data_IF_145496452699
#
_entry.id   IF_145496452699
#
_cell.length_a   1.000
_cell.length_b   1.000
_cell.length_c   1.000
_cell.angle_alpha   90.00
_cell.angle_beta   90.00
_cell.angle_gamma   90.00
#
_symmetry.space_group_name_H-M   'P 1'
#
loop_
_entity.id
_entity.type
_entity.pdbx_description
1 polymer ?
#
# COMPACT_ATOMS: atom_id res chain seq x y z
N UNK A 1 33.77 -23.47 22.03
CA UNK A 1 34.44 -22.35 22.67
C UNK A 1 35.34 -21.92 21.47
N UNK A 2 35.20 -20.51 20.68
CA UNK A 2 36.47 -19.84 20.22
C UNK A 2 35.99 -17.86 20.64
N UNK A 3 37.03 -17.67 20.96
CA UNK A 3 37.15 -16.36 21.95
C UNK A 3 38.10 -15.13 21.33
N UNK A 4 37.32 -14.14 21.51
CA UNK A 4 37.94 -13.15 21.63
C UNK A 4 38.33 -12.36 20.40
N UNK A 5 38.32 -10.85 20.13
CA UNK A 5 38.98 -9.77 20.00
C UNK A 5 38.59 -8.36 20.04
N UNK A 6 38.07 -7.70 21.36
CA UNK A 6 37.74 -6.01 21.20
C UNK A 6 39.53 -5.10 20.68
N UNK A 7 38.93 -4.76 19.75
CA UNK A 7 39.84 -3.80 19.19
C UNK A 7 39.50 -2.05 19.73
N UNK A 8 39.98 -1.64 20.94
CA UNK A 8 40.06 -0.12 21.85
C UNK A 8 41.37 0.49 20.98
N UNK A 9 40.72 1.70 20.49
CA UNK A 9 41.47 2.76 19.58
C UNK A 9 41.89 3.81 20.46
N UNK A 10 42.41 4.25 21.08
CA UNK A 10 42.49 5.23 21.77
C UNK A 10 43.74 6.23 21.28
N UNK A 11 43.45 7.81 21.64
CA UNK A 11 44.74 9.10 20.81
C UNK A 11 43.80 9.83 20.86
N UNK A 12 44.25 11.50 21.13
CA UNK A 12 43.97 12.39 21.98
C UNK A 12 43.89 13.60 21.54
N UNK A 13 43.38 14.64 22.15
CA UNK A 13 43.49 15.79 22.87
C UNK A 13 42.87 17.10 22.45
N UNK A 14 42.70 18.54 22.84
CA UNK A 14 42.28 19.51 23.33
C UNK A 14 41.18 20.43 23.25
N UNK A 15 40.82 20.80 24.09
CA UNK A 15 40.67 22.41 24.83
C UNK A 15 39.52 22.98 24.06
N UNK A 16 38.54 23.74 24.43
CA UNK A 16 38.26 24.64 25.25
C UNK A 16 36.49 24.57 25.68
N UNK A 17 36.41 24.94 26.50
CA UNK A 17 35.38 26.22 27.55
C UNK A 17 34.23 27.02 27.07
N UNK A 18 33.64 26.57 28.14
CA UNK A 18 33.17 26.65 29.17
C UNK A 18 32.16 27.39 30.11
N UNK A 19 31.63 27.02 31.27
CA UNK A 19 30.55 28.11 31.50
C UNK A 19 29.45 27.19 32.00
N UNK A 20 28.92 27.75 33.65
CA UNK A 20 27.60 27.21 34.51
C UNK A 20 27.65 26.03 35.48
N UNK A 21 27.47 26.59 36.74
CA UNK A 21 26.72 25.72 38.09
C UNK A 21 25.55 25.66 38.27
N UNK A 22 24.34 25.09 38.50
CA UNK A 22 23.51 24.93 39.79
C UNK A 22 22.02 24.50 38.99
N UNK A 23 21.80 23.04 39.45
CA UNK A 23 21.33 22.94 40.69
C UNK A 23 20.38 21.55 40.92
N UNK A 24 20.62 20.98 42.13
CA UNK A 24 19.91 19.65 41.98
C UNK A 24 18.48 19.69 42.99
N UNK A 25 17.61 19.32 42.55
CA UNK A 25 16.27 19.62 43.41
C UNK A 25 15.18 19.01 43.19
N UNK A 26 14.11 18.20 43.48
CA UNK A 26 12.99 18.27 43.59
C UNK A 26 12.06 17.64 42.73
N UNK A 27 11.78 15.86 42.46
CA UNK A 27 10.47 14.88 43.13
C UNK A 27 9.46 15.98 41.86
N UNK A 28 9.08 15.14 41.22
CA UNK A 28 7.73 15.00 40.59
C UNK A 28 7.64 13.23 39.59
N UNK A 29 6.42 12.75 40.49
CA UNK A 29 5.75 11.44 40.23
C UNK A 29 5.82 11.30 38.42
N UNK A 30 5.33 10.10 38.29
CA UNK A 30 4.90 9.25 36.86
C UNK A 30 3.45 9.43 37.05
N UNK A 31 2.92 9.01 35.84
CA UNK A 31 3.06 8.33 34.68
C UNK A 31 2.49 9.49 33.64
N UNK A 32 3.48 9.77 32.25
CA UNK A 32 3.29 10.50 31.47
C UNK A 32 2.34 9.27 30.50
N UNK A 33 1.08 9.76 30.21
CA UNK A 33 0.53 8.80 29.16
C UNK A 33 1.37 8.05 27.94
N UNK A 34 0.63 6.69 27.87
CA UNK A 34 1.26 6.01 26.86
C UNK A 34 1.06 7.05 25.43
N UNK A 35 2.03 7.27 24.65
CA UNK A 35 1.82 7.55 22.89
C UNK A 35 1.08 6.30 22.42
N UNK A 36 -0.53 7.15 22.28
CA UNK A 36 -1.13 6.39 21.52
C UNK A 36 -0.98 6.17 19.96
N UNK A 37 -0.52 5.00 19.71
CA UNK A 37 -0.04 4.42 18.50
C UNK A 37 -0.90 4.93 17.41
N UNK A 38 -0.78 5.71 17.00
CA UNK A 38 -1.21 6.13 15.64
C UNK A 38 -0.36 5.70 14.41
N UNK A 39 -1.28 4.41 14.36
CA UNK A 39 -1.32 3.69 13.09
C UNK A 39 -0.71 5.04 12.45
N UNK A 40 0.08 4.73 11.08
CA UNK A 40 0.34 5.49 10.02
C UNK A 40 -1.36 6.00 9.51
N UNK A 41 -2.01 6.75 9.47
CA UNK A 41 -3.38 6.77 8.79
C UNK A 41 -3.11 5.81 7.28
N UNK A 42 -3.32 5.02 6.90
CA UNK A 42 -2.74 4.26 5.47
C UNK A 42 -3.29 5.09 4.03
N UNK A 43 -2.61 5.86 3.77
CA UNK A 43 -3.05 6.43 2.71
C UNK A 43 -4.12 6.11 1.87
N UNK A 44 -5.04 6.78 1.89
CA UNK A 44 -6.35 6.14 1.24
C UNK A 44 -5.59 5.91 -0.90
N UNK A 45 -5.80 4.68 -1.15
CA UNK A 45 -5.54 4.46 -2.33
C UNK A 45 -6.96 4.59 -3.11
N UNK A 46 -6.21 5.61 -4.45
CA UNK A 46 -7.16 6.27 -5.16
C UNK A 46 -7.22 5.77 -6.23
N UNK A 47 -8.40 5.10 -6.64
CA UNK A 47 -8.55 4.87 -8.43
C UNK A 47 -8.12 5.98 -9.22
N UNK A 48 -7.05 5.56 -10.62
CA UNK A 48 -6.24 6.41 -11.21
C UNK A 48 -7.50 6.96 -12.53
N UNK A 49 -8.62 6.28 -12.66
CA UNK A 49 -9.92 6.68 -13.28
C UNK A 49 -11.31 7.28 -13.06
N UNK A 50 -11.34 6.90 -11.84
CA UNK A 50 -12.15 7.80 -11.48
C UNK A 50 -11.98 9.36 -10.04
N UNK A 51 -10.87 8.65 -9.46
CA UNK A 51 -10.08 9.30 -8.26
C UNK A 51 -10.76 9.23 -7.32
N UNK A 52 -11.71 8.33 -7.16
CA UNK A 52 -12.35 8.13 -6.14
C UNK A 52 -11.67 6.83 -5.10
N UNK A 53 -12.12 7.36 -4.02
CA UNK A 53 -11.04 5.96 -2.89
C UNK A 53 -11.53 4.85 -3.21
N UNK A 54 -10.71 3.96 -2.96
CA UNK A 54 -10.05 2.34 -3.11
C UNK A 54 -10.54 1.46 -1.58
N UNK A 55 -11.49 0.95 -1.65
CA UNK A 55 -11.70 -0.01 -0.17
C UNK A 55 -10.80 -0.83 -0.79
N UNK A 56 -9.91 -1.10 0.75
CA UNK A 56 -8.93 -1.96 0.86
C UNK A 56 -8.51 -3.33 0.18
N UNK A 57 -9.58 -4.21 0.02
CA UNK A 57 -9.56 -5.52 -0.61
C UNK A 57 -10.80 -5.25 -2.10
N UNK A 58 -10.95 -4.06 -2.98
CA UNK A 58 -12.24 -4.59 -3.84
C UNK A 58 -11.36 -3.46 -5.08
N UNK A 59 -9.98 -3.71 -5.01
CA UNK A 59 -9.23 -2.75 -5.97
C UNK A 59 -8.93 -3.88 -7.00
N UNK A 60 -8.52 -3.51 -8.41
CA UNK A 60 -7.11 -3.96 -9.13
C UNK A 60 -6.26 -3.24 -8.98
N UNK A 61 -4.88 -4.13 -9.05
CA UNK A 61 -3.82 -3.47 -9.25
C UNK A 61 -3.11 -3.75 -10.51
N UNK A 62 -2.20 -2.97 -11.38
CA UNK A 62 -1.65 -3.26 -12.65
C UNK A 62 -0.22 -4.25 -11.91
N UNK A 63 0.23 -5.06 -12.36
CA UNK A 63 1.46 -5.44 -12.12
C UNK A 63 2.39 -5.02 -12.58
N UNK A 64 2.21 -4.28 -13.60
CA UNK A 64 3.57 -3.42 -14.44
C UNK A 64 3.67 -2.43 -13.36
N UNK A 65 2.51 -1.67 -13.30
CA UNK A 65 2.80 -0.42 -13.24
C UNK A 65 2.34 0.27 -11.99
N UNK A 66 2.87 0.28 -10.74
CA UNK A 66 2.33 0.27 -9.45
C UNK A 66 1.30 1.11 -8.80
N UNK A 67 1.64 2.86 -10.06
CA UNK A 67 0.49 4.18 -9.46
C UNK A 67 -0.75 3.59 -10.50
N UNK A 68 -0.79 2.87 -11.35
CA UNK A 68 -2.10 2.44 -11.80
C UNK A 68 -3.10 1.50 -10.77
N UNK A 69 -4.58 1.67 -10.26
CA UNK A 69 -4.84 1.06 -9.53
C UNK A 69 -6.56 1.50 -9.99
N UNK A 70 -7.61 0.40 -9.91
CA UNK A 70 -8.58 0.75 -10.16
C UNK A 70 -9.85 0.18 -9.41
N UNK A 71 -10.40 0.85 -9.22
CA UNK A 71 -12.24 -0.03 -8.42
C UNK A 71 -12.28 -0.89 -9.45
N UNK A 72 -13.15 -1.63 -8.51
CA UNK A 72 -14.11 -2.45 -9.07
C UNK A 72 -14.96 -2.36 -10.44
N UNK A 73 -15.74 -1.26 -10.22
CA UNK A 73 -16.97 -0.11 -11.46
C UNK A 73 -15.97 0.21 -12.31
N UNK A 74 -14.92 0.74 -12.50
CA UNK A 74 -14.12 0.85 -13.61
C UNK A 74 -13.43 -0.11 -14.42
N UNK A 75 -13.02 -0.79 -13.44
CA UNK A 75 -12.40 -2.15 -14.49
C UNK A 75 -13.76 -2.99 -14.74
N UNK A 76 -14.80 -3.44 -14.33
CA UNK A 76 -15.79 -3.55 -15.07
C UNK A 76 -16.56 -3.51 -16.42
N UNK A 77 -16.16 -2.43 -16.30
CA UNK A 77 -16.48 -1.23 -17.50
C UNK A 77 -15.52 -1.65 -18.67
N UNK A 78 -14.11 -1.54 -18.31
CA UNK A 78 -13.50 -1.69 -19.33
C UNK A 78 -13.35 -3.03 -19.98
N UNK A 79 -13.46 -3.72 -18.28
CA UNK A 79 -13.79 -5.41 -19.50
C UNK A 79 -14.50 -5.49 -19.84
N UNK A 80 -16.10 -4.93 -20.00
CA UNK A 80 -17.29 -4.95 -20.37
C UNK A 80 -16.73 -4.90 -22.18
N UNK A 81 -16.04 -3.57 -21.87
CA UNK A 81 -15.96 -2.87 -23.55
C UNK A 81 -15.03 -3.52 -24.13
N UNK A 82 -13.78 -4.46 -23.67
CA UNK A 82 -12.46 -4.53 -24.48
C UNK A 82 -13.35 -6.61 -24.61
N UNK A 83 -14.26 -6.81 -24.03
CA UNK A 83 -15.13 -8.25 -24.35
C UNK A 83 -14.67 -9.46 -23.42
N UNK A 84 -15.22 -9.66 -22.39
CA UNK A 84 -15.43 -10.92 -21.19
C UNK A 84 -14.57 -12.11 -21.10
N UNK A 85 -14.90 -12.34 -22.86
CA UNK A 85 -14.40 -14.10 -23.65
C UNK A 85 -13.27 -13.95 -24.37
N UNK A 86 -12.40 -12.78 -24.30
CA UNK A 86 -11.12 -12.32 -24.81
C UNK A 86 -10.22 -11.80 -23.70
N UNK A 87 -9.29 -12.21 -24.15
CA UNK A 87 -7.95 -10.90 -23.35
C UNK A 87 -8.60 -9.41 -22.76
N UNK A 88 -8.69 -9.83 -21.63
CA UNK A 88 -8.87 -7.86 -21.34
C UNK A 88 -7.67 -7.03 -20.61
N UNK A 89 -7.05 -6.32 -21.34
CA UNK A 89 -6.03 -5.88 -21.10
C UNK A 89 -6.52 -4.74 -19.54
N UNK A 90 -4.63 -3.97 -19.32
CA UNK A 90 -4.93 -2.80 -18.13
C UNK A 90 -6.34 -2.12 -18.64
N UNK A 91 -6.45 -1.28 -17.89
CA UNK A 91 -7.89 -0.44 -17.42
C UNK A 91 -7.49 1.15 -17.71
N UNK A 92 -6.22 1.10 -17.66
CA UNK A 92 -5.57 2.39 -18.43
C UNK A 92 -5.99 2.46 -19.86
N UNK A 93 -5.72 1.36 -20.36
CA UNK A 93 -6.14 1.37 -21.86
C UNK A 93 -4.43 0.91 -23.17
N UNK A 94 -3.64 1.08 -21.79
CA UNK A 94 -2.64 0.54 -22.23
C UNK A 94 -1.96 -0.94 -22.44
N UNK A 95 -1.20 -1.29 -22.82
CA UNK A 95 -0.32 -2.69 -22.49
C UNK A 95 0.63 -2.84 -22.04
N UNK A 96 0.21 -2.68 -21.02
CA UNK A 96 1.73 -2.78 -19.54
C UNK A 96 1.71 -4.28 -19.91
N UNK A 97 3.47 -4.26 -19.73
CA UNK A 97 3.86 -5.99 -19.81
C UNK A 97 4.29 -6.41 -18.79
N UNK A 98 3.93 -7.46 -18.23
CA UNK A 98 4.34 -8.33 -17.02
C UNK A 98 5.71 -8.09 -16.77
N UNK A 99 6.52 -7.65 -15.41
CA UNK A 99 7.31 -7.03 -14.75
C UNK A 99 8.24 -8.70 -15.54
N UNK A 100 9.60 -8.50 -15.98
CA UNK A 100 10.37 -8.55 -16.66
C UNK A 100 10.19 -9.65 -17.80
N UNK A 101 9.15 -9.52 -18.17
CA UNK A 101 8.67 -9.95 -19.78
C UNK A 101 8.39 -9.07 -20.95
N UNK A 102 8.16 -9.26 -22.11
CA UNK A 102 7.11 -8.02 -22.86
C UNK A 102 6.04 -8.87 -23.13
N UNK A 103 5.30 -9.93 -22.62
CA UNK A 103 4.10 -10.27 -22.95
C UNK A 103 2.90 -9.18 -21.99
N UNK A 104 2.43 -9.02 -22.52
CA UNK A 104 1.19 -8.03 -21.84
C UNK A 104 0.21 -8.30 -20.95
N UNK A 105 0.39 -7.84 -19.72
CA UNK A 105 -0.48 -8.20 -18.58
C UNK A 105 -1.67 -8.44 -19.36
N UNK A 106 -3.04 -9.13 -18.65
CA UNK A 106 -4.12 -9.51 -18.82
C UNK A 106 -4.90 -10.31 -17.76
N UNK A 107 -6.11 -9.50 -17.68
CA UNK A 107 -7.32 -10.36 -16.38
C UNK A 107 -7.51 -11.97 -16.88
N UNK A 108 -6.75 -12.34 -15.43
CA UNK A 108 -7.44 -13.82 -15.41
C UNK A 108 -8.90 -14.24 -15.81
N UNK A 109 -9.33 -15.33 -16.62
CA UNK A 109 -10.85 -15.51 -16.99
C UNK A 109 -11.40 -15.53 -14.86
N UNK A 110 -10.82 -15.81 -14.39
CA UNK A 110 -11.33 -15.62 -12.76
C UNK A 110 -11.63 -14.89 -12.22
N UNK A 111 -10.74 -13.71 -12.23
CA UNK A 111 -10.73 -12.25 -11.80
C UNK A 111 -11.87 -12.10 -12.78
N UNK A 112 -12.21 -11.94 -14.06
CA UNK A 112 -12.96 -11.39 -14.44
C UNK A 112 -14.34 -11.27 -14.32
N UNK A 113 -14.38 -13.13 -14.10
CA UNK A 113 -15.79 -14.07 -13.93
C UNK A 113 -16.09 -12.88 -11.83
N UNK A 114 -15.20 -13.05 -11.23
CA UNK A 114 -15.40 -12.45 -9.65
C UNK A 114 -15.96 -10.58 -9.94
N UNK A 115 -14.67 -10.13 -10.80
CA UNK A 115 -15.26 -8.87 -10.92
C UNK A 115 -16.87 -8.49 -11.29
N UNK A 116 -16.93 -9.42 -13.11
CA UNK A 116 -18.36 -9.22 -13.18
C UNK A 116 -19.47 -9.56 -12.17
N UNK A 117 -19.20 -10.95 -11.62
CA UNK A 117 -19.99 -11.56 -10.77
C UNK A 117 -20.86 -10.25 -9.79
N UNK A 118 -20.10 -9.25 -9.20
CA UNK A 118 -20.37 -8.32 -8.20
C UNK A 118 -21.28 -7.55 -8.68
N UNK A 119 -21.56 -7.48 -9.73
CA UNK A 119 -22.67 -6.59 -10.56
C UNK A 119 -24.01 -7.16 -10.65
N UNK A 120 -24.14 -8.51 -10.14
CA UNK A 120 -25.63 -9.35 -10.04
C UNK A 120 -26.28 -8.60 -8.92
N UNK A 121 -26.61 -7.46 -8.59
CA UNK A 121 -27.60 -7.28 -7.65
C UNK A 121 -28.67 -7.92 -7.97
N UNK A 122 -28.67 -8.53 -6.62
CA UNK A 122 -29.97 -9.51 -6.10
C UNK A 122 -31.38 -8.82 -7.17
N UNK A 123 -31.95 -9.52 -8.00
CA UNK A 123 -33.37 -9.37 -8.50
C UNK A 123 -34.23 -10.32 -7.09
N UNK A 124 -34.71 -9.21 -6.20
CA UNK A 124 -35.62 -9.43 -5.01
C UNK A 124 -36.47 -10.45 -6.13
N UNK A 125 -36.67 -11.40 -5.30
CA UNK A 125 -38.02 -12.43 -5.58
C UNK A 125 -39.18 -12.04 -6.46
N UNK A 126 -39.49 -12.23 -7.40
CA UNK A 126 -40.79 -12.80 -7.97
C UNK A 126 -41.65 -13.32 -7.17
N UNK A 127 -42.25 -12.78 -6.27
CA UNK A 127 -43.47 -13.95 -5.59
C UNK A 127 -44.62 -14.02 -6.36
N UNK A 128 -45.09 -15.10 -6.83
CA UNK A 128 -46.50 -15.76 -7.25
C UNK A 128 -47.65 -15.13 -7.27
#
# INVERSE_FOLDING_TARGET
MSQRRLAHREGPGGMVGGGAPHVPGLEQAPPQSIPDSSVPSSVPLCCTLCHERLEDTHFVQCPSVPSHKFCFPCSRESIKQQGATGEVYCPSGEKCPLVGSNVPWAFMQGEIATILAGDVKVKKERDP
#
